data_IF_774203379914
#
_entry.id   IF_774203379914
#
_cell.length_a   1.000
_cell.length_b   1.000
_cell.length_c   1.000
_cell.angle_alpha   90.00
_cell.angle_beta   90.00
_cell.angle_gamma   90.00
#
_symmetry.space_group_name_H-M   'P 1'
#
loop_
_entity.id
_entity.type
_entity.pdbx_description
1 polymer ?
#
# COMPACT_ATOMS: atom_id res chain seq x y z
N UNK A 1 -48.23 10.51 60.37
CA UNK A 1 -47.65 11.88 60.43
C UNK A 1 -48.72 12.64 58.87
N UNK A 2 -49.20 13.52 58.89
CA UNK A 2 -48.90 14.69 58.27
C UNK A 2 -48.61 14.74 56.67
N UNK A 3 -49.41 14.43 55.28
CA UNK A 3 -50.06 15.67 55.19
C UNK A 3 -48.94 16.58 54.11
N UNK A 4 -49.30 17.12 52.98
CA UNK A 4 -49.66 17.30 51.86
C UNK A 4 -49.85 17.34 50.64
N UNK A 5 -49.88 17.28 49.69
CA UNK A 5 -49.54 17.90 48.38
C UNK A 5 -49.25 19.55 48.63
N UNK A 6 -48.71 20.42 47.57
CA UNK A 6 -49.91 21.36 46.83
C UNK A 6 -48.21 21.91 45.53
N UNK A 7 -49.10 21.95 44.75
CA UNK A 7 -48.22 22.91 43.33
C UNK A 7 -49.30 24.27 43.28
N UNK A 8 -48.30 25.01 43.35
CA UNK A 8 -48.84 26.78 43.54
C UNK A 8 -47.96 27.11 41.76
N UNK A 9 -48.46 27.48 40.86
CA UNK A 9 -49.32 28.12 40.41
C UNK A 9 -48.66 29.69 39.98
N UNK A 10 -48.20 29.75 38.75
CA UNK A 10 -48.60 31.10 37.99
C UNK A 10 -47.76 32.68 38.28
N UNK A 11 -46.97 33.42 37.47
CA UNK A 11 -48.03 34.37 36.78
C UNK A 11 -46.58 35.49 36.14
N UNK A 12 -46.92 36.12 35.29
CA UNK A 12 -46.62 37.22 34.68
C UNK A 12 -45.03 37.62 34.69
N UNK A 13 -44.77 37.54 32.83
CA UNK A 13 -44.92 39.19 32.15
C UNK A 13 -43.70 40.38 32.81
N UNK A 14 -42.52 40.20 31.78
CA UNK A 14 -42.30 41.44 31.56
C UNK A 14 -41.30 41.65 30.07
N UNK A 15 -41.59 42.20 29.32
CA UNK A 15 -40.42 42.40 28.05
C UNK A 15 -39.45 42.92 28.62
N UNK A 16 -38.31 42.93 27.88
CA UNK A 16 -37.79 44.39 27.76
C UNK A 16 -36.39 43.90 26.22
N UNK A 17 -36.45 44.68 25.57
CA UNK A 17 -35.62 45.21 23.91
C UNK A 17 -34.50 45.51 24.57
N UNK A 18 -33.53 45.01 23.53
CA UNK A 18 -32.81 45.57 23.00
C UNK A 18 -31.96 44.97 21.71
N UNK A 19 -31.83 45.50 20.55
CA UNK A 19 -31.06 45.23 19.95
C UNK A 19 -29.66 45.55 20.52
N UNK A 20 -28.56 44.78 19.74
CA UNK A 20 -26.60 44.61 19.90
C UNK A 20 -25.94 43.73 18.83
N UNK A 21 -25.68 44.07 17.13
CA UNK A 21 -25.35 43.61 16.83
C UNK A 21 -23.62 43.60 17.18
N UNK A 22 -23.10 42.45 16.58
CA UNK A 22 -21.71 42.00 16.09
C UNK A 22 -21.72 40.81 15.97
N UNK A 23 -21.14 40.39 14.76
CA UNK A 23 -20.07 40.94 13.81
C UNK A 23 -20.23 40.12 12.50
N UNK A 24 -21.08 39.99 11.54
CA UNK A 24 -20.82 39.69 10.18
C UNK A 24 -19.40 39.82 9.45
N UNK A 25 -18.32 38.79 9.69
CA UNK A 25 -17.15 39.06 8.89
C UNK A 25 -17.15 38.83 7.39
N UNK A 26 -17.58 40.10 6.47
CA UNK A 26 -18.21 40.14 5.24
C UNK A 26 -16.60 39.75 4.71
N UNK A 27 -16.16 38.25 3.89
CA UNK A 27 -15.50 37.83 2.99
C UNK A 27 -16.38 38.64 1.81
N UNK A 28 -16.13 39.72 1.81
CA UNK A 28 -16.33 40.63 0.31
C UNK A 28 -16.40 39.43 -1.11
N UNK A 29 -17.03 39.23 -1.70
CA UNK A 29 -16.86 39.09 -3.27
C UNK A 29 -17.77 39.79 -3.72
N UNK A 30 -16.92 40.32 -4.77
CA UNK A 30 -18.06 41.10 -5.67
C UNK A 30 -18.99 39.80 -6.35
N UNK A 31 -20.45 40.22 -5.95
CA UNK A 31 -21.42 39.30 -6.99
C UNK A 31 -21.75 40.31 -8.10
N UNK A 32 -21.66 39.72 -9.27
CA UNK A 32 -22.48 40.00 -10.55
C UNK A 32 -23.32 40.35 -9.95
N UNK A 33 -24.21 40.92 -10.28
CA UNK A 33 -25.86 41.33 -9.92
C UNK A 33 -26.72 40.19 -11.36
N UNK A 34 -27.25 38.99 -10.72
CA UNK A 34 -28.07 38.54 -11.61
C UNK A 34 -28.35 37.08 -11.28
N UNK A 35 -27.83 36.22 -10.94
CA UNK A 35 -27.36 34.67 -11.11
C UNK A 35 -28.29 34.31 -9.48
N UNK A 36 -29.30 33.22 -9.38
CA UNK A 36 -29.71 32.65 -7.85
C UNK A 36 -28.57 31.73 -7.69
N UNK A 37 -28.95 32.21 -6.38
CA UNK A 37 -27.30 31.06 -5.66
C UNK A 37 -28.01 30.18 -4.36
N UNK A 38 -27.86 29.23 -4.09
CA UNK A 38 -27.99 28.61 -2.78
C UNK A 38 -26.57 27.89 -1.92
N UNK A 39 -26.90 28.38 -0.86
CA UNK A 39 -26.22 28.21 0.17
C UNK A 39 -25.79 26.43 0.54
N UNK A 40 -24.00 25.92 0.40
CA UNK A 40 -23.77 24.46 -0.06
C UNK A 40 -23.12 24.84 1.27
N UNK A 41 -23.47 23.51 2.20
CA UNK A 41 -22.32 23.06 3.32
C UNK A 41 -21.60 22.06 2.29
N UNK A 42 -20.57 22.41 2.28
CA UNK A 42 -19.38 21.50 2.24
C UNK A 42 -18.57 20.49 2.98
N UNK A 43 -18.25 19.39 2.92
CA UNK A 43 -18.00 18.33 4.49
C UNK A 43 -16.74 17.69 3.44
N UNK A 44 -15.32 18.06 3.75
CA UNK A 44 -14.39 17.12 3.36
C UNK A 44 -14.14 16.80 4.40
N UNK A 45 -13.53 15.05 4.12
CA UNK A 45 -12.93 14.66 5.01
C UNK A 45 -11.66 13.63 4.19
N UNK A 46 -11.01 13.03 5.03
CA UNK A 46 -9.87 12.05 5.21
C UNK A 46 -10.71 10.79 4.75
N UNK A 47 -10.14 9.68 4.08
CA UNK A 47 -10.60 8.29 3.73
C UNK A 47 -10.28 7.84 5.09
N UNK A 48 -9.03 7.79 5.69
CA UNK A 48 -9.00 7.62 6.62
C UNK A 48 -9.16 7.96 8.23
N UNK A 49 -10.00 8.86 7.93
CA UNK A 49 -10.38 10.06 9.47
C UNK A 49 -11.06 8.92 10.19
N UNK A 50 -11.37 7.75 10.20
CA UNK A 50 -11.97 7.03 11.05
C UNK A 50 -10.94 5.46 11.28
N UNK A 51 -9.89 5.36 10.74
CA UNK A 51 -8.89 4.57 10.61
C UNK A 51 -7.91 4.56 11.81
N UNK A 52 -7.87 3.27 12.43
CA UNK A 52 -6.90 3.45 13.43
C UNK A 52 -5.62 3.13 13.37
N UNK A 53 -5.13 3.10 12.30
CA UNK A 53 -4.36 2.74 11.68
C UNK A 53 -3.30 4.27 11.20
N UNK A 54 -4.18 4.68 11.02
CA UNK A 54 -3.88 6.24 10.72
C UNK A 54 -3.49 7.28 11.92
N UNK A 55 -1.98 7.73 11.86
CA UNK A 55 -1.71 9.56 12.36
C UNK A 55 -2.24 10.14 12.29
N UNK A 56 -2.54 11.11 13.04
CA UNK A 56 -2.84 12.15 13.01
C UNK A 56 -2.03 13.45 12.04
N UNK A 57 -0.46 12.97 11.85
CA UNK A 57 0.53 13.77 10.72
C UNK A 57 -0.44 12.99 9.60
N UNK A 58 -1.10 12.42 9.06
CA UNK A 58 -1.10 11.95 8.33
C UNK A 58 -2.61 12.46 7.36
N UNK A 59 -3.07 13.67 8.07
CA UNK A 59 -4.36 14.15 7.52
C UNK A 59 -4.30 15.31 7.11
N UNK A 60 -5.38 16.65 6.93
CA UNK A 60 -5.24 17.48 6.03
C UNK A 60 -4.50 18.44 6.83
N UNK A 61 -3.11 19.30 5.97
CA UNK A 61 -2.37 20.56 6.86
C UNK A 61 -3.02 21.65 5.59
N UNK A 62 -3.15 21.58 4.50
CA UNK A 62 -4.61 22.40 3.23
C UNK A 62 -4.85 21.77 2.46
N UNK A 63 -5.38 22.94 2.37
CA UNK A 63 -6.75 22.58 1.02
C UNK A 63 -6.78 23.27 0.07
N UNK A 64 -7.12 22.73 -1.05
CA UNK A 64 -7.17 23.71 -2.10
C UNK A 64 -8.45 22.35 -3.23
N UNK A 65 -9.40 23.36 -2.78
CA UNK A 65 -10.44 23.18 -3.90
C UNK A 65 -11.29 24.08 -4.57
N UNK A 66 -11.65 22.95 -6.06
CA UNK A 66 -12.39 24.09 -7.31
C UNK A 66 -13.76 23.33 -7.31
N UNK A 67 -14.44 24.41 -6.91
CA UNK A 67 -16.10 24.27 -7.77
C UNK A 67 -16.25 24.46 -9.57
N UNK A 68 -16.60 23.45 -9.76
CA UNK A 68 -16.76 23.63 -11.31
C UNK A 68 -18.05 23.63 -11.72
N UNK A 69 -18.74 24.40 -12.87
CA UNK A 69 -19.79 24.19 -13.23
C UNK A 69 -20.10 23.54 -14.42
N UNK A 70 -20.97 23.20 -14.94
CA UNK A 70 -21.57 22.44 -15.97
C UNK A 70 -20.88 23.26 -17.42
N UNK A 71 -20.44 24.34 -17.54
CA UNK A 71 -19.45 24.91 -18.81
C UNK A 71 -18.06 24.91 -18.44
N UNK A 72 -17.47 23.68 -17.22
CA UNK A 72 -16.44 23.83 -16.98
C UNK A 72 -15.31 25.00 -16.93
N UNK A 73 -15.98 25.73 -16.30
CA UNK A 73 -15.73 26.88 -15.30
C UNK A 73 -15.47 27.21 -14.27
N UNK A 74 -14.71 27.50 -13.02
CA UNK A 74 -14.44 27.44 -11.94
C UNK A 74 -15.29 28.92 -11.45
N UNK A 75 -16.45 28.40 -10.57
CA UNK A 75 -17.09 29.34 -10.00
C UNK A 75 -16.59 29.67 -8.30
N UNK A 76 -15.71 28.38 -7.63
CA UNK A 76 -15.44 28.77 -6.76
C UNK A 76 -14.20 28.04 -5.90
N UNK A 77 -12.99 28.81 -5.65
CA UNK A 77 -11.88 28.37 -5.35
C UNK A 77 -11.66 28.22 -4.05
N UNK A 78 -11.36 27.79 -3.32
CA UNK A 78 -11.55 27.52 -1.81
C UNK A 78 -9.53 27.15 -1.27
N UNK A 79 -8.51 28.27 -1.11
CA UNK A 79 -6.87 27.63 -0.39
C UNK A 79 -7.24 28.36 0.98
N UNK A 80 -6.84 27.00 2.16
CA UNK A 80 -6.86 27.08 3.29
C UNK A 80 -5.35 26.69 3.99
N UNK A 81 -4.90 26.48 4.85
CA UNK A 81 -3.79 25.87 5.17
C UNK A 81 -3.97 26.33 6.83
N UNK A 82 -4.11 25.11 7.30
CA UNK A 82 -4.79 24.91 9.34
C UNK A 82 -3.42 24.52 10.04
N UNK A 83 -3.48 25.41 11.05
CA UNK A 83 -2.28 25.19 11.91
C UNK A 83 -2.28 24.18 12.77
N UNK A 84 -3.29 23.12 12.77
CA UNK A 84 -3.55 21.74 13.20
C UNK A 84 -3.90 20.84 12.26
N UNK A 85 -3.19 19.85 11.98
CA UNK A 85 -4.22 18.48 11.18
C UNK A 85 -5.57 18.51 11.01
N UNK A 86 -6.57 18.82 10.28
CA UNK A 86 -7.92 18.36 9.84
C UNK A 86 -7.74 16.90 9.61
N UNK A 87 -8.84 16.23 9.79
CA UNK A 87 -9.16 15.07 9.77
C UNK A 87 -10.76 15.48 8.93
N UNK A 88 -11.41 16.45 9.16
CA UNK A 88 -12.47 16.80 8.28
C UNK A 88 -12.71 18.65 8.78
N UNK A 89 -13.05 18.87 7.57
CA UNK A 89 -13.14 20.55 6.93
C UNK A 89 -14.58 20.69 6.66
N UNK A 90 -15.42 21.82 7.40
CA UNK A 90 -16.45 22.08 6.63
C UNK A 90 -16.79 23.92 6.43
N UNK A 91 -17.10 23.70 5.06
CA UNK A 91 -17.15 25.06 4.37
C UNK A 91 -18.17 25.74 3.55
N UNK A 92 -19.49 26.56 4.36
CA UNK A 92 -20.83 26.95 3.56
C UNK A 92 -20.01 27.63 2.34
N UNK A 93 -20.35 27.80 1.47
CA UNK A 93 -20.39 27.95 0.09
C UNK A 93 -21.67 28.61 -0.72
N UNK A 94 -21.45 29.67 -1.30
CA UNK A 94 -22.81 30.40 -2.21
C UNK A 94 -22.83 29.35 -3.74
N UNK A 95 -23.26 28.75 -4.47
CA UNK A 95 -23.49 28.44 -5.85
C UNK A 95 -24.96 28.38 -6.62
N UNK A 96 -24.64 28.62 -7.90
CA UNK A 96 -26.04 28.72 -8.70
C UNK A 96 -26.20 27.32 -8.68
N UNK A 97 -27.92 27.19 -9.27
CA UNK A 97 -27.79 25.94 -9.44
C UNK A 97 -27.62 24.94 -10.63
N UNK A 98 -27.61 23.72 -10.45
CA UNK A 98 -27.15 22.99 -11.22
C UNK A 98 -26.31 22.00 -11.03
N UNK A 99 -26.02 20.84 -11.87
CA UNK A 99 -24.42 20.05 -11.38
C UNK A 99 -23.02 20.84 -11.86
N UNK A 100 -22.49 20.50 -10.34
CA UNK A 100 -21.55 20.95 -10.06
C UNK A 100 -20.31 19.67 -9.76
N UNK A 101 -18.93 19.87 -10.37
CA UNK A 101 -17.59 19.06 -9.71
C UNK A 101 -17.32 19.45 -8.93
N UNK A 102 -16.64 19.08 -7.38
CA UNK A 102 -15.81 19.54 -6.92
C UNK A 102 -14.26 18.89 -7.47
N UNK A 103 -13.17 19.64 -7.38
CA UNK A 103 -12.29 18.78 -7.45
C UNK A 103 -11.59 19.19 -5.59
N UNK A 104 -10.96 17.97 -5.59
CA UNK A 104 -10.17 18.65 -3.62
C UNK A 104 -8.57 18.11 -3.66
N UNK A 105 -7.91 19.07 -3.52
CA UNK A 105 -6.46 18.36 -3.53
C UNK A 105 -5.94 18.82 -1.64
N UNK A 106 -5.14 18.14 -1.41
CA UNK A 106 -4.81 18.32 0.23
C UNK A 106 -3.14 18.43 0.06
N UNK A 107 -2.17 18.87 0.55
CA UNK A 107 -1.09 18.72 0.85
C UNK A 107 -0.38 18.35 -0.29
N UNK A 108 -0.55 19.11 -1.77
CA UNK A 108 -0.03 18.82 -2.97
C UNK A 108 1.60 19.85 -2.64
N UNK A 109 2.12 19.66 -3.02
CA UNK A 109 3.49 20.92 -3.00
C UNK A 109 3.44 21.48 -4.03
N UNK A 110 3.93 23.01 -3.67
CA UNK A 110 4.08 23.94 -4.90
C UNK A 110 4.41 23.70 -6.38
N UNK A 111 5.12 22.21 -6.73
CA UNK A 111 5.56 21.99 -7.59
C UNK A 111 4.81 21.17 -8.37
N UNK A 112 4.23 20.36 -7.95
CA UNK A 112 3.29 19.71 -8.42
C UNK A 112 1.73 20.52 -8.70
N UNK A 113 1.55 21.28 -7.64
CA UNK A 113 0.42 21.90 -8.17
C UNK A 113 0.63 22.84 -9.49
N UNK A 114 1.94 22.96 -9.57
CA UNK A 114 2.46 24.07 -10.69
C UNK A 114 2.56 22.67 -12.42
N UNK A 115 3.12 21.20 -12.76
CA UNK A 115 2.97 20.45 -13.31
C UNK A 115 1.51 19.93 -13.49
N UNK A 116 0.39 20.11 -12.42
CA UNK A 116 -0.88 20.09 -12.44
C UNK A 116 -1.67 20.75 -13.52
N UNK A 117 -1.07 21.86 -13.74
CA UNK A 117 -1.44 23.31 -13.77
C UNK A 117 -2.63 23.94 -13.27
N UNK A 118 -2.42 23.48 -12.24
CA UNK A 118 -3.65 24.08 -10.91
C UNK A 118 -3.24 25.22 -10.31
N UNK A 119 -1.47 25.83 -10.21
CA UNK A 119 -1.13 26.87 -9.04
C UNK A 119 -1.52 28.38 -9.56
N UNK A 120 -2.08 28.43 -11.02
CA UNK A 120 -2.47 29.50 -11.50
C UNK A 120 -3.79 30.02 -12.05
N UNK A 121 -4.46 28.99 -11.18
CA UNK A 121 -6.56 29.00 -11.77
C UNK A 121 -6.84 29.72 -10.80
N UNK A 122 -7.96 30.37 -10.96
CA UNK A 122 -8.80 31.33 -10.33
C UNK A 122 -10.07 31.47 -10.93
N UNK A 123 -11.41 32.04 -10.00
CA UNK A 123 -12.67 31.85 -10.41
C UNK A 123 -13.15 32.69 -11.96
N UNK A 124 -13.36 32.05 -12.60
CA UNK A 124 -13.90 32.52 -14.08
C UNK A 124 -13.01 31.55 -14.98
N UNK A 125 -11.86 31.08 -14.81
CA UNK A 125 -10.83 30.07 -15.49
C UNK A 125 -11.72 28.70 -16.03
N UNK A 126 -11.39 27.96 -16.54
CA UNK A 126 -11.80 27.05 -17.38
C UNK A 126 -10.88 25.79 -16.59
N UNK A 127 -11.33 25.07 -15.83
CA UNK A 127 -10.58 23.84 -15.12
C UNK A 127 -10.01 22.40 -15.95
N UNK A 128 -8.94 22.59 -16.09
CA UNK A 128 -8.08 22.16 -17.28
C UNK A 128 -8.40 20.17 -16.83
N UNK A 129 -8.59 19.51 -18.27
CA UNK A 129 -8.40 18.03 -18.11
C UNK A 129 -7.43 17.24 -17.18
N UNK A 130 -8.02 17.05 -15.81
CA UNK A 130 -7.18 16.23 -15.53
C UNK A 130 -7.31 14.80 -15.47
N UNK A 131 -8.23 14.02 -16.43
CA UNK A 131 -8.73 12.83 -17.03
C UNK A 131 -7.00 12.07 -16.62
N UNK A 132 -6.32 12.69 -17.96
CA UNK A 132 -5.03 11.92 -17.86
C UNK A 132 -3.71 12.49 -16.90
N UNK A 133 -3.83 13.32 -15.99
CA UNK A 133 -2.91 14.21 -15.17
C UNK A 133 -2.23 13.52 -14.19
N UNK A 134 -1.19 13.43 -14.50
CA UNK A 134 -0.22 12.49 -13.83
C UNK A 134 1.33 13.25 -12.80
N UNK A 135 1.57 12.80 -11.48
CA UNK A 135 2.72 13.49 -10.81
C UNK A 135 2.85 12.61 -10.20
N UNK A 136 4.81 12.83 -10.33
CA UNK A 136 5.68 12.28 -9.78
C UNK A 136 6.24 12.29 -8.11
N UNK A 137 5.55 11.38 -7.44
CA UNK A 137 5.77 11.91 -5.88
C UNK A 137 7.02 10.26 -5.43
N UNK A 138 7.93 10.66 -4.96
CA UNK A 138 9.36 10.10 -4.71
C UNK A 138 8.95 8.82 -3.92
N UNK A 139 9.07 7.66 -4.17
CA UNK A 139 9.08 6.28 -2.83
C UNK A 139 9.93 7.08 -1.73
N UNK A 140 9.72 6.42 -0.99
CA UNK A 140 9.87 7.10 0.76
C UNK A 140 9.78 7.95 1.03
N UNK A 141 8.41 8.46 0.52
CA UNK A 141 8.32 9.82 1.17
C UNK A 141 8.12 9.81 2.81
N UNK A 142 8.43 11.43 3.37
CA UNK A 142 8.64 11.21 4.49
C UNK A 142 7.60 12.52 4.85
N UNK A 143 6.96 12.56 5.44
CA UNK A 143 6.24 13.59 6.50
C UNK A 143 7.43 14.19 7.29
N UNK A 144 7.17 15.41 6.84
CA UNK A 144 8.31 16.52 7.62
C UNK A 144 7.76 17.85 7.21
N UNK A 145 7.36 18.16 8.73
CA UNK A 145 6.70 19.44 9.45
C UNK A 145 8.09 20.41 9.03
N UNK A 146 9.01 20.29 9.32
CA UNK A 146 10.12 21.18 8.86
C UNK A 146 10.18 21.57 7.63
N UNK A 147 10.42 21.06 6.51
CA UNK A 147 10.33 20.78 5.32
C UNK A 147 8.94 21.21 4.47
N UNK A 148 7.65 21.28 5.43
CA UNK A 148 6.19 21.25 5.13
C UNK A 148 5.53 20.24 4.19
N UNK A 149 6.26 18.71 4.53
CA UNK A 149 5.79 17.73 3.68
C UNK A 149 5.36 17.29 4.00
N UNK A 150 4.14 16.97 3.52
CA UNK A 150 2.44 16.16 4.30
C UNK A 150 1.82 15.36 3.36
N UNK A 151 1.07 14.22 3.26
CA UNK A 151 0.78 13.35 2.72
C UNK A 151 -0.23 13.44 1.71
N UNK A 152 0.22 14.03 0.51
CA UNK A 152 -0.88 14.04 -0.63
C UNK A 152 -2.26 13.94 -0.70
N UNK A 153 -3.32 14.73 -0.75
CA UNK A 153 -4.02 13.53 -1.42
C UNK A 153 -5.02 14.71 -2.19
N UNK A 154 -6.03 13.12 -3.10
CA UNK A 154 -6.88 14.37 -3.82
C UNK A 154 -8.39 13.41 -4.11
N UNK A 155 -9.35 14.06 -4.31
CA UNK A 155 -10.32 13.27 -5.03
C UNK A 155 -11.16 13.96 -6.28
N UNK A 156 -12.00 13.67 -6.94
CA UNK A 156 -13.03 14.65 -7.60
C UNK A 156 -14.71 13.93 -7.11
N UNK A 157 -15.69 14.77 -7.09
CA UNK A 157 -17.16 14.33 -7.00
C UNK A 157 -18.11 15.00 -8.02
N UNK A 158 -18.72 14.84 -7.45
CA UNK A 158 -20.11 15.28 -9.18
C UNK A 158 -21.22 15.48 -8.04
N UNK A 159 -21.72 16.41 -7.90
CA UNK A 159 -23.29 16.50 -7.22
C UNK A 159 -24.09 17.97 -7.67
N UNK A 160 -25.69 18.13 -7.51
CA UNK A 160 -26.27 18.92 -8.13
C UNK A 160 -26.46 19.87 -6.72
N UNK A 161 -26.35 20.98 -7.23
CA UNK A 161 -27.12 22.26 -6.72
C UNK A 161 -28.71 21.92 -6.60
N UNK A 162 -29.20 22.46 -5.55
CA UNK A 162 -30.93 23.00 -5.81
C UNK A 162 -31.16 23.51 -4.86
N UNK A 163 -32.64 24.56 -5.23
CA UNK A 163 -33.16 25.13 -3.44
C UNK A 163 -33.43 24.38 -2.77
N UNK A 164 -32.77 23.60 -2.27
CA UNK A 164 -32.92 23.09 -0.60
C UNK A 164 -31.76 24.06 0.29
N UNK A 165 -32.99 24.23 1.28
CA UNK A 165 -32.40 24.92 2.33
C UNK A 165 -31.61 23.68 2.90
N UNK A 166 -29.92 24.19 3.58
CA UNK A 166 -28.89 23.11 4.59
C UNK A 166 -28.16 22.35 3.39
N UNK A 167 -28.39 22.01 1.94
CA UNK A 167 -28.06 21.32 1.27
C UNK A 167 -26.69 20.95 1.90
N UNK A 168 -26.03 19.61 2.18
CA UNK A 168 -24.39 19.10 2.53
C UNK A 168 -24.45 18.35 1.28
N UNK A 169 -23.16 18.26 1.43
CA UNK A 169 -22.66 16.91 0.69
C UNK A 169 -21.40 17.16 0.85
N UNK A 170 -20.45 15.76 1.24
CA UNK A 170 -19.75 15.28 1.56
C UNK A 170 -18.00 14.82 0.35
N UNK A 171 -17.32 14.88 0.59
CA UNK A 171 -16.15 14.15 -0.18
C UNK A 171 -15.52 13.66 0.55
N UNK A 172 -14.28 12.11 -0.11
CA UNK A 172 -13.44 11.82 1.14
C UNK A 172 -12.23 11.97 0.14
N UNK A 173 -11.05 12.81 0.39
CA UNK A 173 -9.81 12.49 -0.16
C UNK A 173 -9.34 11.62 0.08
N UNK A 174 -8.30 11.21 -0.96
CA UNK A 174 -7.91 9.65 -0.66
C UNK A 174 -6.57 10.29 -0.95
N UNK A 175 -5.31 9.48 -0.17
CA UNK A 175 -4.15 9.39 0.39
C UNK A 175 -3.96 9.29 -1.47
N UNK A 176 -2.78 9.76 -2.27
CA UNK A 176 -1.81 9.47 -3.51
C UNK A 176 -0.85 8.16 -3.43
N UNK A 177 -0.68 8.26 -1.71
CA UNK A 177 0.50 6.82 -1.72
C UNK A 177 -0.10 5.86 -0.57
N UNK A 178 0.44 4.61 -0.77
CA UNK A 178 0.45 3.62 0.14
C UNK A 178 1.42 3.86 1.06
N UNK A 179 0.98 3.40 2.33
CA UNK A 179 1.91 3.30 3.29
C UNK A 179 2.46 1.49 3.88
N UNK A 180 3.35 1.15 3.64
CA UNK A 180 4.12 -0.30 4.29
C UNK A 180 4.37 0.49 5.62
N UNK A 181 4.31 -0.63 7.22
CA UNK A 181 4.57 -0.78 8.32
C UNK A 181 5.50 -2.05 8.37
N UNK A 182 6.57 -2.39 8.38
CA UNK A 182 7.18 -3.82 9.00
C UNK A 182 7.66 -3.41 10.16
N UNK A 183 7.18 -4.88 11.09
CA UNK A 183 7.79 -5.41 11.86
C UNK A 183 8.37 -6.09 12.24
N UNK A 184 9.89 -6.73 13.01
CA UNK A 184 10.44 -7.74 12.87
C UNK A 184 9.77 -8.35 14.29
N UNK A 185 10.45 -9.69 13.90
CA UNK A 185 10.65 -10.75 15.03
C UNK A 185 12.15 -11.80 15.11
N UNK A 186 13.32 -11.43 15.47
CA UNK A 186 13.72 -12.24 15.27
C UNK A 186 13.97 -13.68 16.29
N UNK A 187 13.65 -14.70 15.38
CA UNK A 187 13.85 -16.47 15.89
C UNK A 187 15.17 -17.17 15.46
N UNK A 188 16.32 -16.22 15.21
CA UNK A 188 17.38 -16.74 14.43
C UNK A 188 18.18 -17.52 15.39
N UNK A 189 18.51 -17.23 16.28
CA UNK A 189 19.10 -17.86 17.67
C UNK A 189 20.20 -17.20 17.96
N UNK A 190 20.61 -15.92 17.08
CA UNK A 190 21.59 -15.21 17.01
C UNK A 190 21.09 -13.36 16.86
N UNK A 191 21.89 -12.42 17.03
CA UNK A 191 21.51 -11.05 16.90
C UNK A 191 21.94 -10.79 15.59
N UNK A 192 20.74 -9.83 15.21
CA UNK A 192 20.75 -9.70 13.30
C UNK A 192 21.08 -8.11 13.61
N UNK A 193 21.34 -7.78 12.50
CA UNK A 193 21.32 -6.08 12.45
C UNK A 193 20.57 -5.97 10.62
N UNK A 194 19.83 -5.47 10.93
CA UNK A 194 19.40 -4.79 9.59
C UNK A 194 20.23 -3.98 8.76
N UNK A 195 19.63 -3.82 7.30
CA UNK A 195 21.23 -2.61 6.54
C UNK A 195 19.44 -2.40 5.81
N UNK A 196 19.02 -2.63 4.69
CA UNK A 196 17.83 -2.24 4.49
C UNK A 196 17.13 -3.59 3.60
N UNK A 197 16.10 -3.06 3.49
CA UNK A 197 14.65 -3.71 2.71
C UNK A 197 14.37 -3.56 1.06
N UNK A 198 14.33 -3.94 0.47
CA UNK A 198 13.93 -3.87 -0.92
C UNK A 198 12.67 -4.65 -1.39
N UNK A 199 12.01 -3.59 -1.83
CA UNK A 199 10.63 -3.83 -2.47
C UNK A 199 10.52 -3.77 -3.89
N UNK A 200 9.98 -4.42 -4.52
CA UNK A 200 9.93 -4.73 -6.14
C UNK A 200 8.93 -5.39 -6.73
N UNK A 201 8.68 -5.22 -7.57
CA UNK A 201 8.59 -3.96 -8.53
C UNK A 201 7.83 -2.74 -7.64
N UNK A 202 7.76 -1.63 -7.54
CA UNK A 202 7.31 -0.23 -6.91
C UNK A 202 7.18 0.32 -8.43
N UNK A 203 6.25 1.23 -8.79
CA UNK A 203 6.33 2.05 -9.64
C UNK A 203 7.10 3.76 -9.08
N UNK A 204 7.98 3.99 -10.00
CA UNK A 204 9.07 4.85 -9.37
C UNK A 204 9.14 6.40 -10.17
N UNK A 205 8.20 6.75 -11.58
CA UNK A 205 7.69 8.03 -12.02
C UNK A 205 6.12 8.51 -11.50
N UNK A 206 5.06 8.12 -12.41
CA UNK A 206 4.06 8.67 -12.40
C UNK A 206 2.76 8.19 -12.05
N UNK A 207 2.19 8.59 -11.71
CA UNK A 207 0.37 8.56 -10.81
C UNK A 207 0.16 9.27 -11.20
N UNK A 208 -1.39 8.76 -11.22
CA UNK A 208 -2.63 9.62 -11.30
C UNK A 208 -3.12 10.38 -10.44
N UNK A 209 -3.21 12.00 -10.78
CA UNK A 209 -3.46 12.71 -9.49
C UNK A 209 -4.74 12.55 -9.19
N UNK A 210 -5.98 11.94 -9.53
CA UNK A 210 -6.58 11.82 -8.99
C UNK A 210 -7.03 10.51 -9.32
N UNK A 211 -7.71 9.90 -7.81
CA UNK A 211 -8.25 8.48 -8.10
C UNK A 211 -9.03 7.97 -9.31
N UNK A 212 -8.68 6.65 -9.89
CA UNK A 212 -9.55 5.88 -10.90
C UNK A 212 -9.86 4.64 -10.50
N UNK A 213 -9.69 4.28 -9.49
CA UNK A 213 -10.17 2.62 -8.76
C UNK A 213 -11.10 3.36 -7.16
N UNK A 214 -11.52 2.32 -6.92
CA UNK A 214 -11.73 2.41 -5.22
C UNK A 214 -11.76 1.98 -4.47
N UNK A 215 -10.00 1.59 -4.93
CA UNK A 215 -9.32 0.62 -3.72
C UNK A 215 -9.38 -1.18 -4.25
N UNK A 216 -10.75 -1.40 -4.53
CA UNK A 216 -10.98 -2.78 -4.77
C UNK A 216 -10.35 -3.53 -5.88
N UNK A 217 -9.55 -3.01 -7.16
CA UNK A 217 -9.44 -3.63 -8.53
C UNK A 217 -7.71 -2.53 -8.53
N UNK A 218 -7.18 -3.35 -9.68
CA UNK A 218 -5.85 -3.12 -9.42
C UNK A 218 -5.55 -1.70 -10.22
N UNK A 219 -5.01 -0.81 -9.80
CA UNK A 219 -4.51 0.73 -9.91
C UNK A 219 -4.67 0.98 -11.59
N UNK A 220 -5.69 1.52 -12.11
CA UNK A 220 -4.83 2.28 -13.22
C UNK A 220 -3.41 2.72 -13.63
N UNK A 221 -2.57 2.50 -13.93
CA UNK A 221 -1.01 3.69 -13.75
C UNK A 221 -0.76 4.09 -15.30
N UNK A 222 -0.42 5.60 -15.16
CA UNK A 222 -0.15 6.40 -16.35
C UNK A 222 0.66 5.72 -17.33
N UNK A 223 0.26 6.01 -18.63
CA UNK A 223 1.16 4.88 -19.58
C UNK A 223 2.46 5.54 -19.51
N UNK A 224 2.94 6.94 -19.17
CA UNK A 224 4.42 6.95 -19.12
C UNK A 224 5.08 5.90 -17.64
N UNK A 225 4.34 5.43 -17.08
CA UNK A 225 4.96 4.50 -15.83
C UNK A 225 6.02 4.11 -15.68
N UNK A 226 6.86 4.15 -14.87
CA UNK A 226 8.13 3.29 -14.99
C UNK A 226 7.80 2.43 -13.79
N UNK A 227 8.39 0.90 -13.92
CA UNK A 227 8.53 0.51 -12.27
C UNK A 227 10.12 0.11 -12.38
N UNK A 228 10.10 -0.30 -10.53
CA UNK A 228 11.54 -0.27 -10.51
C UNK A 228 11.59 -1.09 -8.53
N UNK A 229 12.98 -0.69 -8.12
CA UNK A 229 13.04 -0.99 -6.80
C UNK A 229 12.97 -0.30 -5.93
N UNK A 230 11.95 0.05 -4.88
CA UNK A 230 12.29 0.83 -4.10
C UNK A 230 13.12 0.20 -2.25
N UNK A 231 14.47 0.67 -2.37
CA UNK A 231 15.16 1.08 -1.05
C UNK A 231 14.89 0.92 0.33
N UNK A 232 14.17 1.00 1.38
CA UNK A 232 14.20 1.50 2.54
C UNK A 232 15.35 1.00 3.51
N UNK A 233 16.26 1.88 3.91
CA UNK A 233 17.58 1.43 4.30
C UNK A 233 17.28 2.08 5.92
N UNK A 234 17.25 0.57 6.96
CA UNK A 234 17.26 0.61 8.05
C UNK A 234 18.22 1.62 8.78
N UNK A 235 18.22 2.76 9.90
CA UNK A 235 19.37 3.37 10.49
C UNK A 235 20.05 2.28 11.73
N UNK A 236 21.50 2.77 11.13
CA UNK A 236 22.47 1.69 11.87
C UNK A 236 22.41 1.42 13.26
N UNK A 237 21.69 2.05 13.85
CA UNK A 237 21.10 1.24 15.45
C UNK A 237 20.26 0.28 15.04
N UNK A 238 19.58 -0.67 14.03
CA UNK A 238 18.64 -1.44 13.71
C UNK A 238 19.12 -3.27 14.05
N UNK A 239 20.14 -3.10 15.44
CA UNK A 239 20.20 -3.98 15.60
C UNK A 239 19.55 -5.21 17.16
N UNK A 240 19.44 -5.89 16.78
CA UNK A 240 18.28 -6.84 17.74
C UNK A 240 18.77 -8.34 18.13
N UNK A 241 18.58 -8.30 19.66
CA UNK A 241 19.12 -10.19 19.87
C UNK A 241 18.23 -10.74 19.57
N UNK A 242 18.37 -12.19 19.86
CA UNK A 242 17.55 -13.33 19.66
C UNK A 242 16.34 -12.96 20.01
N UNK A 243 14.96 -13.14 19.76
CA UNK A 243 13.70 -13.25 20.73
C UNK A 243 12.91 -11.91 20.97
N UNK A 244 14.08 -10.87 20.19
CA UNK A 244 13.55 -9.50 20.41
C UNK A 244 12.71 -9.10 19.09
N UNK A 245 11.82 -8.02 19.47
CA UNK A 245 11.33 -7.54 18.37
C UNK A 245 11.90 -5.84 17.86
N UNK A 246 11.52 -5.94 16.93
CA UNK A 246 11.31 -3.97 16.24
C UNK A 246 10.12 -3.82 15.10
N UNK A 247 9.89 -2.85 15.58
CA UNK A 247 8.69 -2.73 15.30
C UNK A 247 8.07 -1.21 14.44
N UNK A 248 7.30 -0.84 13.73
CA UNK A 248 7.27 0.56 13.36
C UNK A 248 7.80 1.29 12.06
N UNK A 249 8.60 0.51 11.71
CA UNK A 249 9.49 0.85 10.27
C UNK A 249 8.08 1.24 9.29
N UNK A 250 7.98 2.63 8.84
CA UNK A 250 7.42 3.13 7.96
C UNK A 250 7.51 3.58 6.92
N UNK A 251 7.52 3.55 5.99
CA UNK A 251 7.12 4.16 4.60
C UNK A 251 5.99 4.14 3.65
N UNK A 252 6.39 5.44 2.62
CA UNK A 252 5.11 5.25 1.77
C UNK A 252 6.13 5.62 0.42
N UNK A 253 4.91 4.24 -0.64
CA UNK A 253 5.34 4.40 -2.07
C UNK A 253 4.37 4.42 -2.82
N UNK A 254 4.64 4.98 -4.09
CA UNK A 254 3.11 4.67 -5.07
C UNK A 254 2.36 3.88 -5.56
N UNK A 255 1.09 3.77 -5.60
CA UNK A 255 0.07 2.54 -5.99
C UNK A 255 1.06 1.88 -7.03
N UNK A 256 1.11 0.27 -7.22
CA UNK A 256 1.75 -0.32 -8.19
C UNK A 256 1.43 -1.97 -8.60
N UNK A 257 1.79 -2.22 -9.74
CA UNK A 257 1.04 -3.23 -10.37
C UNK A 257 2.16 -4.49 -10.60
N UNK A 258 2.08 -5.78 -10.11
CA UNK A 258 3.07 -6.88 -11.37
C UNK A 258 2.69 -6.71 -12.53
N UNK A 259 3.67 -7.05 -13.52
CA UNK A 259 3.35 -7.71 -14.50
C UNK A 259 3.19 -9.01 -14.84
N UNK A 260 2.89 -9.70 -15.65
CA UNK A 260 2.41 -11.10 -16.27
C UNK A 260 2.95 -11.77 -15.10
N UNK A 261 1.53 -12.22 -14.10
CA UNK A 261 1.18 -13.09 -13.20
C UNK A 261 2.33 -13.02 -12.13
N UNK A 262 3.50 -12.22 -12.12
CA UNK A 262 4.35 -11.73 -11.03
C UNK A 262 4.18 -11.58 -9.60
N UNK A 263 4.74 -11.12 -8.62
CA UNK A 263 4.59 -10.80 -7.32
C UNK A 263 5.59 -9.96 -6.67
N UNK A 264 4.91 -9.32 -5.76
CA UNK A 264 6.05 -8.14 -4.98
C UNK A 264 7.07 -8.92 -4.30
N UNK A 265 8.37 -8.68 -4.46
CA UNK A 265 9.45 -9.05 -3.61
C UNK A 265 10.12 -8.31 -2.42
N UNK A 266 10.07 -8.93 -1.45
CA UNK A 266 10.95 -8.19 -0.41
C UNK A 266 12.15 -8.84 -0.10
N UNK A 267 12.81 -8.22 -0.27
CA UNK A 267 14.56 -8.50 -0.15
C UNK A 267 15.58 -7.58 0.94
N UNK A 268 15.19 -8.36 1.93
CA UNK A 268 16.19 -7.90 3.06
C UNK A 268 17.83 -8.37 3.43
N UNK A 269 18.69 -6.95 3.42
CA UNK A 269 19.64 -7.12 3.48
C UNK A 269 20.25 -6.87 4.86
N UNK A 270 20.89 -8.17 5.44
CA UNK A 270 21.20 -7.75 7.00
C UNK A 270 22.29 -8.74 7.25
N UNK A 271 22.96 -8.52 8.66
CA UNK A 271 24.10 -8.40 9.18
C UNK A 271 23.88 -9.83 10.05
N UNK A 272 24.57 -10.52 9.94
CA UNK A 272 24.45 -11.70 11.48
C UNK A 272 25.79 -11.92 12.00
N UNK A 273 26.11 -11.14 13.25
CA UNK A 273 27.72 -11.16 13.10
C UNK A 273 28.75 -10.11 12.26
N UNK A 274 29.78 -11.08 11.79
CA UNK A 274 30.53 -10.25 10.69
C UNK A 274 29.92 -10.65 9.08
N UNK A 275 29.05 -11.76 8.89
CA UNK A 275 28.61 -12.67 7.79
C UNK A 275 27.29 -11.52 6.78
N UNK A 276 27.42 -10.79 5.89
CA UNK A 276 26.38 -10.33 5.25
C UNK A 276 25.15 -11.14 4.91
N UNK A 277 24.15 -11.14 5.38
CA UNK A 277 22.83 -12.49 5.02
C UNK A 277 21.88 -11.80 4.16
N UNK A 278 21.04 -12.62 3.40
CA UNK A 278 20.20 -11.69 2.38
C UNK A 278 18.76 -12.69 3.14
N UNK A 279 17.74 -12.21 3.37
CA UNK A 279 16.87 -13.19 3.01
C UNK A 279 15.61 -12.66 2.32
N UNK A 280 14.88 -12.97 1.56
CA UNK A 280 13.83 -12.94 0.87
C UNK A 280 12.30 -13.61 0.91
N UNK A 281 11.37 -12.54 0.60
CA UNK A 281 9.65 -13.04 0.66
C UNK A 281 9.13 -12.48 -0.45
N UNK A 282 8.18 -12.88 -0.99
CA UNK A 282 7.38 -13.28 -1.99
C UNK A 282 6.12 -12.77 -1.68
N UNK A 283 5.30 -11.88 -1.51
CA UNK A 283 4.14 -11.70 -1.37
C UNK A 283 2.63 -12.41 -2.44
N UNK A 284 1.28 -12.47 -1.92
CA UNK A 284 0.75 -12.92 -2.46
C UNK A 284 -0.02 -11.96 -3.74
N UNK A 285 0.18 -10.58 -3.27
CA UNK A 285 -0.35 -9.28 -3.71
C UNK A 285 0.68 -9.18 -5.33
N UNK A 286 -0.51 -9.06 -6.05
CA UNK A 286 -0.86 -8.64 -7.80
C UNK A 286 -0.49 -7.12 -7.91
N UNK A 287 -1.49 -5.98 -6.69
CA UNK A 287 -1.16 -4.80 -7.18
C UNK A 287 -1.34 -4.37 -5.58
N UNK A 288 -1.34 -3.23 -5.36
CA UNK A 288 -0.80 -2.09 -4.29
C UNK A 288 -1.53 -1.14 -4.87
N UNK A 289 -2.75 -0.45 -4.17
CA UNK A 289 -3.50 0.95 -4.48
C UNK A 289 -2.95 1.77 -3.36
N UNK A 290 -3.16 2.90 -4.06
CA UNK A 290 -3.44 4.43 -3.24
C UNK A 290 -4.15 4.15 -1.56
N UNK A 291 -3.28 4.42 -0.80
CA UNK A 291 -4.27 4.61 0.71
C UNK A 291 -4.33 3.41 1.31
N UNK A 292 -3.75 2.27 0.49
CA UNK A 292 -3.54 0.88 0.55
C UNK A 292 -2.51 1.02 2.43
N UNK A 293 -2.86 0.28 3.47
CA UNK A 293 -1.80 0.30 4.48
C UNK A 293 -1.33 -1.48 4.54
N UNK A 294 -0.09 -1.75 4.70
CA UNK A 294 0.53 -3.00 4.12
C UNK A 294 1.40 -3.20 5.71
N UNK A 295 0.38 -3.72 6.94
CA UNK A 295 1.43 -4.46 8.02
C UNK A 295 1.63 -5.39 7.52
N UNK A 296 2.76 -5.79 7.35
CA UNK A 296 3.99 -7.00 7.87
C UNK A 296 4.68 -6.64 8.79
N UNK A 297 4.66 -8.41 9.26
CA UNK A 297 5.32 -9.14 10.01
C UNK A 297 6.26 -9.85 9.75
N UNK A 298 7.96 -9.35 9.75
CA UNK A 298 8.57 -10.38 9.31
C UNK A 298 9.60 -11.11 10.66
N UNK A 299 9.61 -12.71 10.33
CA UNK A 299 9.80 -13.52 11.18
C UNK A 299 11.37 -13.56 10.99
N UNK A 300 12.53 -13.70 10.97
CA UNK A 300 13.57 -14.12 10.95
C UNK A 300 14.49 -15.33 11.36
N UNK A 301 13.95 -16.32 11.00
CA UNK A 301 14.60 -17.71 10.88
C UNK A 301 15.78 -18.24 11.09
N UNK A 302 15.83 -19.27 11.67
CA UNK A 302 17.11 -20.10 11.71
C UNK A 302 17.22 -20.95 10.96
N UNK A 303 16.48 -21.32 9.77
CA UNK A 303 16.57 -22.41 8.40
C UNK A 303 16.95 -21.74 7.57
N UNK A 304 17.69 -22.34 6.53
CA UNK A 304 17.61 -22.54 4.87
C UNK A 304 17.57 -23.42 4.52
N UNK A 305 17.11 -23.59 3.51
CA UNK A 305 17.00 -24.77 2.32
C UNK A 305 18.17 -24.99 1.54
N UNK A 306 18.29 -26.60 1.21
CA UNK A 306 19.06 -27.24 0.25
C UNK A 306 18.16 -28.34 -0.50
N UNK A 307 18.93 -28.51 -1.49
CA UNK A 307 18.03 -29.04 -2.65
C UNK A 307 19.32 -29.86 -3.07
N UNK A 308 19.03 -31.45 -2.83
CA UNK A 308 20.09 -32.73 -3.64
C UNK A 308 19.09 -32.76 -4.83
N UNK A 309 19.40 -32.76 -6.37
CA UNK A 309 18.95 -33.07 -7.16
C UNK A 309 19.77 -34.24 -7.73
N UNK A 310 18.62 -35.71 -8.36
CA UNK A 310 19.41 -36.62 -8.83
C UNK A 310 18.73 -36.73 -10.25
N UNK A 311 18.98 -37.17 -11.22
CA UNK A 311 18.70 -37.60 -12.44
C UNK A 311 19.47 -38.76 -13.59
N UNK A 312 18.55 -39.08 -14.19
CA UNK A 312 19.13 -40.18 -14.51
C UNK A 312 19.31 -40.06 -16.24
N UNK A 313 20.35 -39.05 -16.74
CA UNK A 313 20.49 -38.98 -18.30
C UNK A 313 21.07 -39.76 -18.77
N UNK A 314 21.36 -40.16 -20.37
CA UNK A 314 21.72 -40.86 -21.05
C UNK A 314 23.42 -40.37 -20.50
N UNK A 315 24.05 -41.41 -21.30
CA UNK A 315 25.73 -41.49 -20.87
C UNK A 315 26.13 -40.53 -21.76
N UNK A 316 27.08 -39.71 -20.92
CA UNK A 316 27.51 -38.92 -21.78
C UNK A 316 27.04 -36.81 -21.21
N UNK A 317 25.90 -36.94 -20.15
CA UNK A 317 25.25 -35.97 -19.82
C UNK A 317 25.85 -35.21 -19.03
N UNK A 318 25.12 -33.82 -19.08
CA UNK A 318 25.36 -32.97 -17.67
C UNK A 318 25.13 -33.14 -16.47
N UNK A 319 25.05 -32.65 -15.45
CA UNK A 319 24.37 -33.44 -14.18
C UNK A 319 23.12 -32.21 -13.70
N UNK A 320 22.71 -32.88 -13.19
CA UNK A 320 21.31 -32.12 -12.50
C UNK A 320 21.94 -30.79 -11.49
N UNK A 321 21.62 -29.84 -11.69
CA UNK A 321 21.82 -28.19 -10.57
C UNK A 321 20.57 -27.61 -10.10
N UNK A 322 21.28 -26.81 -9.04
CA UNK A 322 20.77 -26.65 -8.29
C UNK A 322 21.58 -24.96 -8.03
N UNK A 323 20.58 -23.56 -8.81
CA UNK A 323 20.98 -22.44 -8.28
C UNK A 323 20.24 -21.60 -7.66
N UNK A 324 20.57 -20.99 -6.87
CA UNK A 324 19.76 -19.75 -6.21
C UNK A 324 19.51 -18.20 -7.13
N UNK A 325 18.34 -18.21 -7.80
CA UNK A 325 18.33 -16.67 -8.11
C UNK A 325 17.37 -15.93 -7.21
N UNK A 326 17.03 -14.53 -7.46
CA UNK A 326 16.42 -13.82 -6.90
C UNK A 326 14.76 -13.54 -6.40
N UNK A 327 14.06 -14.76 -7.08
CA UNK A 327 12.98 -15.76 -6.83
C UNK A 327 12.71 -16.78 -6.53
N UNK A 328 13.67 -17.50 -5.86
CA UNK A 328 14.03 -19.10 -5.72
C UNK A 328 14.81 -19.37 -6.09
N UNK A 329 14.80 -20.75 -6.23
CA UNK A 329 15.79 -21.73 -6.10
C UNK A 329 15.14 -22.50 -8.06
N UNK A 330 16.17 -22.74 -8.73
CA UNK A 330 16.10 -23.38 -9.77
C UNK A 330 16.92 -24.88 -9.59
N UNK A 331 16.35 -25.72 -10.11
CA UNK A 331 16.71 -26.99 -10.57
C UNK A 331 16.30 -27.31 -11.88
N UNK A 332 17.69 -27.66 -12.43
CA UNK A 332 17.42 -27.38 -13.55
C UNK A 332 18.18 -28.80 -14.17
N UNK A 333 17.81 -29.56 -15.00
CA UNK A 333 17.87 -31.46 -15.55
C UNK A 333 18.30 -31.22 -17.00
N UNK A 334 19.34 -31.82 -17.57
CA UNK A 334 20.20 -31.90 -18.56
C UNK A 334 19.64 -32.71 -19.35
N UNK A 335 18.33 -33.19 -19.34
CA UNK A 335 17.61 -34.23 -20.22
C UNK A 335 15.93 -34.31 -19.64
N UNK A 336 15.46 -34.76 -20.59
CA UNK A 336 13.93 -35.21 -19.95
C UNK A 336 14.07 -36.99 -19.40
N UNK A 337 12.90 -37.77 -18.34
CA UNK A 337 13.73 -38.31 -17.57
C UNK A 337 13.05 -38.41 -16.61
N UNK A 338 13.23 -39.49 -15.80
CA UNK A 338 13.42 -39.14 -14.04
C UNK A 338 13.98 -38.64 -13.32
N UNK A 339 13.38 -37.40 -12.35
CA UNK A 339 14.14 -37.13 -11.76
C UNK A 339 13.70 -36.79 -9.80
N UNK A 340 14.94 -36.46 -9.41
CA UNK A 340 14.48 -37.15 -7.43
C UNK A 340 14.62 -35.49 -7.37
N UNK A 341 14.10 -34.79 -6.34
CA UNK A 341 14.66 -33.47 -5.38
C UNK A 341 14.51 -34.05 -4.03
N UNK A 342 15.36 -34.24 -3.38
CA UNK A 342 15.06 -33.98 -1.87
C UNK A 342 15.86 -32.82 -1.25
N UNK A 343 14.68 -32.29 -0.54
CA UNK A 343 14.73 -31.38 -0.24
C UNK A 343 15.35 -31.59 1.63
N UNK A 344 16.55 -30.46 1.94
CA UNK A 344 17.15 -30.50 3.40
C UNK A 344 17.13 -29.18 4.22
N UNK A 345 16.12 -29.23 5.14
CA UNK A 345 16.43 -28.13 6.04
C UNK A 345 17.67 -27.97 6.64
N UNK A 346 18.22 -26.64 6.57
CA UNK A 346 19.51 -27.21 7.33
C UNK A 346 19.15 -25.88 8.28
N UNK A 347 19.42 -26.04 9.83
CA UNK A 347 19.11 -25.49 11.61
C UNK A 347 20.75 -24.66 10.89
N UNK A 348 20.75 -23.09 10.85
CA UNK A 348 22.33 -22.47 10.67
C UNK A 348 22.97 -22.32 12.02
N UNK A 349 22.34 -21.93 12.99
CA UNK A 349 22.94 -22.02 14.37
C UNK A 349 23.85 -23.12 14.75
N UNK A 350 23.37 -24.55 14.33
CA UNK A 350 24.25 -25.77 14.55
C UNK A 350 24.41 -26.25 13.48
N UNK A 351 24.22 -25.67 12.20
CA UNK A 351 24.82 -26.21 10.93
C UNK A 351 24.24 -27.87 10.66
N UNK A 352 23.31 -28.42 11.23
CA UNK A 352 22.68 -29.37 11.29
C UNK A 352 21.26 -29.79 10.47
N UNK A 353 21.03 -30.86 9.97
CA UNK A 353 20.46 -31.18 9.44
C UNK A 353 18.83 -31.02 10.18
N UNK A 354 17.66 -31.17 10.02
CA UNK A 354 16.54 -30.99 11.05
C UNK A 354 15.64 -32.38 10.53
N UNK A 355 16.31 -33.44 11.48
CA UNK A 355 15.52 -34.66 11.52
C UNK A 355 13.85 -34.57 11.85
N UNK A 356 13.47 -35.17 10.81
CA UNK A 356 11.87 -35.83 10.49
C UNK A 356 10.67 -34.42 10.30
N UNK A 357 11.57 -33.41 9.80
CA UNK A 357 10.97 -32.37 8.66
C UNK A 357 10.06 -32.73 8.04
N UNK A 358 8.51 -32.15 8.44
CA UNK A 358 7.66 -32.39 7.53
C UNK A 358 7.08 -31.56 6.26
N UNK A 359 7.49 -32.21 4.80
CA UNK A 359 7.37 -31.44 4.03
C UNK A 359 6.14 -31.51 3.06
N UNK A 360 5.89 -30.50 2.49
CA UNK A 360 4.88 -30.81 1.67
C UNK A 360 4.96 -29.78 0.17
N UNK A 361 4.56 -30.32 -0.82
CA UNK A 361 4.67 -29.93 -1.79
C UNK A 361 3.94 -29.74 -3.06
N UNK A 362 3.87 -28.72 -3.75
CA UNK A 362 2.93 -27.81 -4.87
C UNK A 362 3.58 -27.28 -5.78
N UNK A 363 2.90 -27.51 -6.88
CA UNK A 363 3.11 -26.51 -8.08
C UNK A 363 1.58 -25.52 -8.67
N UNK A 364 2.17 -24.63 -9.28
CA UNK A 364 0.90 -23.11 -9.39
C UNK A 364 0.28 -23.62 -10.67
N UNK A 365 0.98 -24.06 -11.69
CA UNK A 365 0.19 -24.59 -13.03
C UNK A 365 -1.01 -25.55 -12.59
N UNK A 366 -1.93 -25.60 -13.09
CA UNK A 366 -2.92 -27.26 -12.84
C UNK A 366 -2.67 -28.10 -13.51
N UNK A 367 -1.97 -28.13 -14.63
CA UNK A 367 -0.99 -29.09 -15.49
C UNK A 367 0.40 -28.36 -16.09
N UNK A 368 1.29 -28.50 -15.43
CA UNK A 368 2.18 -28.30 -16.32
C UNK A 368 2.99 -28.40 -17.44
N UNK A 369 2.97 -28.61 -18.44
CA UNK A 369 3.34 -29.28 -19.87
C UNK A 369 4.87 -29.64 -19.91
N UNK A 370 5.33 -29.57 -19.02
CA UNK A 370 6.69 -30.32 -18.91
C UNK A 370 6.84 -31.23 -18.79
N UNK A 371 5.77 -32.01 -17.83
CA UNK A 371 5.98 -33.36 -17.28
C UNK A 371 5.21 -34.49 -17.91
N UNK A 372 5.93 -36.04 -17.67
CA UNK A 372 4.99 -36.91 -18.35
C UNK A 372 4.86 -37.49 -17.30
N UNK A 373 5.36 -36.93 -15.94
CA UNK A 373 4.89 -37.91 -15.02
C UNK A 373 4.74 -36.88 -13.72
N UNK A 374 4.31 -35.76 -13.28
CA UNK A 374 3.69 -34.78 -12.61
C UNK A 374 4.45 -35.48 -11.66
N UNK A 375 5.23 -34.43 -10.63
CA UNK A 375 6.07 -34.68 -9.56
C UNK A 375 4.95 -34.78 -7.80
N UNK A 376 5.66 -36.15 -7.42
CA UNK A 376 5.11 -36.04 -6.15
C UNK A 376 6.19 -36.35 -4.91
N UNK A 377 5.57 -35.88 -3.78
CA UNK A 377 6.34 -36.18 -2.69
C UNK A 377 5.58 -36.96 -1.58
N UNK A 378 7.19 -38.32 -2.01
CA UNK A 378 6.70 -39.34 -1.35
C UNK A 378 7.77 -39.32 -0.69
N UNK A 379 8.24 -39.56 0.95
CA UNK A 379 9.23 -40.25 2.35
C UNK A 379 10.26 -39.62 1.88
N UNK A 380 9.90 -37.66 2.02
CA UNK A 380 10.68 -36.66 2.03
C UNK A 380 11.63 -36.55 0.77
N UNK A 381 10.76 -36.84 -0.75
CA UNK A 381 11.55 -37.22 -1.93
C UNK A 381 10.32 -36.57 -2.71
N UNK A 382 10.74 -35.61 -3.44
CA UNK A 382 9.69 -35.33 -4.85
C UNK A 382 10.22 -36.11 -5.98
N UNK A 383 9.50 -36.82 -7.12
CA UNK A 383 9.76 -37.29 -7.85
C UNK A 383 8.87 -37.54 -9.55
N UNK A 384 9.11 -36.99 -10.52
CA UNK A 384 8.64 -36.64 -11.07
C UNK A 384 9.25 -37.28 -12.61
N UNK A 385 8.67 -37.10 -13.84
CA UNK A 385 9.69 -37.45 -14.69
C UNK A 385 8.91 -36.13 -15.92
N UNK A 386 10.37 -35.65 -16.50
CA UNK A 386 10.26 -34.51 -17.65
C UNK A 386 10.12 -35.21 -18.75
N UNK A 387 9.09 -34.35 -19.76
CA UNK A 387 9.46 -34.85 -21.49
C UNK A 387 10.76 -34.68 -21.64
N UNK A 388 10.75 -35.56 -23.05
CA UNK A 388 11.84 -34.99 -23.58
C UNK A 388 11.47 -34.20 -23.99
N UNK A 389 13.04 -33.29 -24.27
CA UNK A 389 13.03 -31.79 -25.58
C UNK A 389 11.82 -31.22 -24.05
N UNK A 390 11.65 -30.88 -23.26
CA UNK A 390 10.76 -30.24 -22.53
C UNK A 390 11.35 -28.56 -22.59
N UNK A 391 10.22 -27.84 -23.18
CA UNK A 391 10.49 -26.16 -23.21
C UNK A 391 9.87 -25.85 -22.30
N UNK A 392 9.97 -25.08 -22.00
CA UNK A 392 9.42 -24.09 -19.99
C UNK A 392 9.73 -24.04 -18.96
N UNK A 393 9.52 -23.84 -17.92
CA UNK A 393 9.59 -24.37 -16.51
C UNK A 393 8.51 -24.01 -15.66
N UNK A 394 8.70 -25.08 -14.36
CA UNK A 394 7.33 -25.24 -13.90
C UNK A 394 7.43 -24.76 -12.51
N UNK A 395 6.89 -24.03 -12.54
CA UNK A 395 6.91 -23.32 -10.49
C UNK A 395 6.02 -24.02 -9.39
N UNK A 396 6.88 -24.24 -8.51
CA UNK A 396 6.91 -25.22 -7.41
C UNK A 396 6.97 -24.55 -6.66
N UNK A 397 6.37 -24.75 -5.13
CA UNK A 397 6.76 -24.52 -3.73
C UNK A 397 6.50 -25.35 -2.75
N UNK A 398 7.46 -25.63 -2.20
CA UNK A 398 8.44 -26.67 -1.29
C UNK A 398 7.61 -26.10 0.43
N UNK A 399 7.13 -26.31 0.69
CA UNK A 399 6.89 -26.15 2.09
C UNK A 399 7.18 -27.22 3.23
N UNK A 400 8.03 -26.62 4.83
CA UNK A 400 7.93 -27.51 5.76
C UNK A 400 7.36 -26.55 7.19
N UNK A 401 6.63 -27.71 7.50
CA UNK A 401 6.52 -27.07 9.03
C UNK A 401 7.21 -27.74 10.09
N UNK A 402 8.34 -26.71 10.85
CA UNK A 402 8.81 -26.55 11.59
C UNK A 402 8.60 -26.26 13.24
N UNK A 403 8.47 -26.91 14.24
CA UNK A 403 8.18 -26.83 15.63
C UNK A 403 9.69 -25.54 16.21
N UNK A 404 9.17 -24.86 16.43
CA UNK A 404 10.05 -24.03 17.60
C UNK A 404 10.32 -24.29 19.02
N UNK A 405 11.46 -23.50 19.60
CA UNK A 405 11.92 -24.01 21.06
C UNK A 405 10.26 -23.38 21.74
N UNK A 406 9.70 -22.84 20.85
CA UNK A 406 8.45 -22.58 22.28
C UNK A 406 7.17 -23.14 22.08
N UNK A 407 7.09 -24.52 21.46
CA UNK A 407 5.87 -25.25 20.65
C UNK A 407 5.48 -24.78 19.72
N UNK A 408 5.78 -23.82 19.23
CA UNK A 408 4.81 -22.98 17.89
C UNK A 408 5.21 -23.81 16.42
N UNK A 409 4.44 -23.76 16.00
CA UNK A 409 4.65 -24.37 14.45
C UNK A 409 4.55 -23.59 13.29
N UNK A 410 5.44 -23.24 12.87
CA UNK A 410 5.72 -22.26 11.60
C UNK A 410 5.81 -23.27 10.28
N UNK A 411 5.19 -22.96 9.05
CA UNK A 411 5.45 -23.20 7.94
C UNK A 411 6.30 -22.37 7.35
N UNK A 412 7.27 -22.98 6.75
CA UNK A 412 8.38 -22.20 5.29
C UNK A 412 7.88 -22.60 4.51
N UNK A 413 8.02 -21.79 3.49
CA UNK A 413 7.45 -21.58 2.22
C UNK A 413 8.65 -21.22 1.26
N UNK A 414 9.30 -22.47 0.34
CA UNK A 414 10.41 -21.70 -0.73
C UNK A 414 9.41 -21.95 -2.30
N UNK A 415 10.09 -21.22 -3.03
CA UNK A 415 9.65 -21.58 -4.46
C UNK A 415 10.97 -22.36 -5.45
N UNK A 416 10.41 -23.16 -5.66
CA UNK A 416 11.50 -23.99 -6.92
C UNK A 416 10.78 -24.23 -8.52
N UNK A 417 12.03 -23.56 -9.31
CA UNK A 417 11.55 -23.72 -10.72
C UNK A 417 12.07 -24.74 -10.73
N UNK A 418 11.19 -25.79 -11.63
CA UNK A 418 11.51 -27.12 -12.27
C UNK A 418 12.03 -27.14 -13.51
N UNK A 419 13.02 -27.41 -14.57
CA UNK A 419 13.37 -27.08 -15.97
C UNK A 419 14.06 -28.40 -16.89
N UNK A 420 14.33 -28.25 -17.42
CA UNK A 420 15.10 -29.12 -18.50
C UNK A 420 16.46 -27.84 -18.91
N UNK A 421 17.29 -27.70 -19.36
CA UNK A 421 18.41 -27.60 -20.00
C UNK A 421 18.48 -27.79 -21.33
#
# INVERSE_FOLDING_TARGET
MKKQNYISVLSLLLLLILCSCTKDDNLITTVKSGEETYSVTYRISTRSSSDANASDNEMMKSILLFVVNANNKIEKKVTETFQEMKKLYEIKIQLTPGTKTVYGFSNLSASNLTEAGLANLEIGNTMPDLTNSALTIANGFTIDAISGNYLPMSNKTTFNVTNIANQSFNMELIRMLCKMKLNFKNESGHSITLKDIVLSPVTTSAIYLLPRSNGLTAPALPVTKTTGNYTYTFNSSSSFADKAELKDYIFYFNESQVNNNGWFKLTLNAINGTDNEVRMSLTDLTFINRNDYLPLNIILTDYKLELDLKSYPPIGGYAAAVSTTTDGYRCTFPGGGPFVITPKLIQLSSNSVVTNANWSFTYTDTSPSIFDKVPMLNNGEIKGTLKSSATGTALCTISVNVSTSENITRMLSYRVYISQN
#
